data_IF_893983115915
#
_entry.id   IF_893983115915
#
_cell.length_a   1.000
_cell.length_b   1.000
_cell.length_c   1.000
_cell.angle_alpha   90.00
_cell.angle_beta   90.00
_cell.angle_gamma   90.00
#
_symmetry.space_group_name_H-M   'P 1'
#
loop_
_entity.id
_entity.type
_entity.pdbx_description
1 polymer ?
#
# COMPACT_ATOMS: atom_id res chain seq x y z
N UNK A 1 -18.16 33.19 -18.65
CA UNK A 1 -17.58 32.02 -17.82
C UNK A 1 -16.98 31.32 -18.57
N UNK A 2 -15.09 31.10 -18.10
CA UNK A 2 -14.60 30.11 -19.19
C UNK A 2 -14.91 29.14 -18.32
N UNK A 3 -14.63 27.80 -19.23
CA UNK A 3 -14.68 26.66 -18.97
C UNK A 3 -13.39 25.91 -17.81
N UNK A 4 -12.37 26.74 -18.07
CA UNK A 4 -11.16 26.76 -16.88
C UNK A 4 -11.39 27.20 -15.71
N UNK A 5 -12.16 28.28 -15.67
CA UNK A 5 -13.24 28.99 -14.38
C UNK A 5 -13.41 27.57 -13.42
N UNK A 6 -14.12 26.97 -14.21
CA UNK A 6 -14.90 25.66 -13.28
C UNK A 6 -13.77 24.86 -13.07
N UNK A 7 -12.74 24.91 -13.15
CA UNK A 7 -11.92 23.09 -12.93
C UNK A 7 -10.62 23.80 -11.62
N UNK A 8 -10.82 23.44 -10.57
CA UNK A 8 -10.06 23.78 -9.74
C UNK A 8 -8.20 23.41 -9.64
N UNK A 9 -7.30 23.61 -9.92
CA UNK A 9 -5.96 23.58 -10.29
C UNK A 9 -5.71 23.07 -8.71
N UNK A 10 -5.74 21.44 -8.39
CA UNK A 10 -5.01 20.66 -7.31
C UNK A 10 -3.76 20.93 -7.55
N UNK A 11 -3.06 21.11 -8.31
CA UNK A 11 -1.40 21.26 -8.64
C UNK A 11 -0.99 22.56 -8.79
N UNK A 12 -1.53 23.77 -8.41
CA UNK A 12 -1.37 24.93 -8.67
C UNK A 12 -1.69 25.78 -7.38
N UNK A 13 -2.03 24.95 -6.60
CA UNK A 13 -2.49 25.55 -5.10
C UNK A 13 -2.01 27.00 -4.73
N UNK A 14 -0.14 26.92 -4.79
CA UNK A 14 0.33 28.04 -4.30
C UNK A 14 1.15 28.27 -5.95
N UNK A 15 0.33 29.14 -6.54
CA UNK A 15 1.05 29.70 -8.13
C UNK A 15 2.38 30.35 -8.00
N UNK A 16 2.81 31.06 -7.07
CA UNK A 16 4.42 31.46 -6.08
C UNK A 16 5.70 30.33 -6.27
N UNK A 17 4.40 29.29 -5.71
CA UNK A 17 6.27 28.46 -4.77
C UNK A 17 6.68 27.44 -6.67
N UNK A 18 7.74 27.70 -6.58
CA UNK A 18 8.46 26.85 -7.18
C UNK A 18 8.55 25.52 -7.31
N UNK A 19 7.86 24.61 -8.15
CA UNK A 19 7.47 23.76 -8.16
C UNK A 19 9.00 22.62 -8.96
N UNK A 20 10.34 22.96 -8.13
CA UNK A 20 11.07 21.94 -8.21
C UNK A 20 10.35 20.81 -7.05
N UNK A 21 10.63 19.28 -7.52
CA UNK A 21 10.56 18.56 -7.04
C UNK A 21 11.57 18.26 -5.67
N UNK A 22 12.78 19.00 -6.26
CA UNK A 22 13.99 18.55 -5.00
C UNK A 22 14.02 19.70 -4.41
N UNK A 23 12.80 20.68 -4.40
CA UNK A 23 12.64 21.74 -3.07
C UNK A 23 11.74 20.98 -1.97
N UNK A 24 11.45 19.51 -1.99
CA UNK A 24 10.44 19.82 -1.15
C UNK A 24 10.92 19.38 -0.03
N UNK A 25 10.74 19.64 1.35
CA UNK A 25 10.83 20.13 2.41
C UNK A 25 11.74 18.39 3.31
N UNK A 26 10.48 17.36 2.88
CA UNK A 26 10.07 16.32 3.49
C UNK A 26 10.14 15.31 2.34
N UNK A 27 10.67 14.29 2.35
CA UNK A 27 10.92 12.60 1.22
C UNK A 27 9.51 12.76 1.46
N UNK A 28 8.68 12.49 -0.37
CA UNK A 28 7.64 11.70 -0.14
C UNK A 28 7.92 10.27 -0.45
N UNK A 29 6.92 9.53 0.17
CA UNK A 29 7.18 8.03 0.20
C UNK A 29 5.99 7.64 -0.58
N UNK A 30 5.86 6.17 -1.65
CA UNK A 30 4.77 5.94 -2.35
C UNK A 30 4.25 4.45 -1.06
N UNK A 31 2.99 4.33 -1.32
CA UNK A 31 2.25 3.22 -0.30
C UNK A 31 2.06 2.61 -1.48
N UNK A 32 1.96 1.49 -1.56
CA UNK A 32 1.26 0.41 -2.62
C UNK A 32 0.13 -0.33 -2.02
N UNK A 33 -1.21 0.36 -2.58
CA UNK A 33 -2.03 -0.85 -1.99
C UNK A 33 -2.69 -1.95 -3.41
N UNK A 34 -1.90 -2.40 -3.83
CA UNK A 34 -2.34 -3.30 -4.93
C UNK A 34 -2.60 -4.50 -4.52
N UNK A 35 -1.85 -5.03 -3.15
CA UNK A 35 -2.35 -6.24 -2.97
C UNK A 35 -3.42 -6.13 -1.91
N UNK A 36 -4.36 -5.02 -1.40
CA UNK A 36 -5.49 -4.73 -0.85
C UNK A 36 -6.40 -3.73 -1.38
N UNK A 37 -6.03 -2.82 -2.13
CA UNK A 37 -7.30 -2.18 -2.39
C UNK A 37 -7.58 -2.46 -4.27
N UNK A 38 -6.48 -2.33 -4.69
CA UNK A 38 -6.25 -3.48 -6.45
C UNK A 38 -7.09 -4.60 -6.36
N UNK A 39 -6.97 -5.66 -5.48
CA UNK A 39 -7.48 -6.79 -5.39
C UNK A 39 -8.86 -6.98 -4.99
N UNK A 40 -9.43 -5.49 -4.34
CA UNK A 40 -10.70 -5.54 -4.32
C UNK A 40 -12.00 -5.44 -5.29
N UNK A 41 -11.22 -5.06 -6.36
CA UNK A 41 -11.93 -4.54 -7.97
C UNK A 41 -12.66 -5.99 -8.31
N UNK A 42 -13.91 -5.82 -8.58
CA UNK A 42 -14.79 -6.72 -9.04
C UNK A 42 -14.07 -7.58 -10.24
N UNK A 43 -13.49 -7.10 -11.04
CA UNK A 43 -13.18 -7.30 -12.21
C UNK A 43 -11.42 -8.15 -11.84
N UNK A 44 -10.81 -7.39 -10.64
CA UNK A 44 -9.25 -8.55 -10.46
C UNK A 44 -9.76 -9.60 -10.30
N UNK A 45 -8.79 -11.04 -10.46
CA UNK A 45 -8.22 -12.18 -10.25
C UNK A 45 -7.17 -12.25 -9.03
N UNK A 46 -8.02 -13.11 -8.29
CA UNK A 46 -7.52 -13.64 -6.86
C UNK A 46 -5.56 -14.15 -7.19
N UNK A 47 -4.51 -12.83 -7.10
CA UNK A 47 -3.50 -14.09 -7.27
C UNK A 47 -2.91 -15.12 -6.44
N UNK A 48 -2.03 -16.00 -6.84
CA UNK A 48 -1.56 -16.79 -5.91
C UNK A 48 -0.76 -16.41 -4.89
N UNK A 49 -0.27 -17.34 -3.35
CA UNK A 49 0.75 -16.46 -2.45
C UNK A 49 2.46 -16.36 -3.74
N UNK A 50 2.80 -17.20 -4.81
CA UNK A 50 3.91 -16.84 -5.16
C UNK A 50 4.01 -15.47 -6.15
N UNK A 51 2.62 -15.65 -6.26
CA UNK A 51 2.60 -14.18 -7.54
C UNK A 51 2.60 -12.91 -6.86
N UNK A 52 1.60 -12.99 -5.32
CA UNK A 52 2.01 -12.20 -4.24
C UNK A 52 3.56 -11.85 -4.03
N UNK A 53 4.14 -12.62 -3.74
CA UNK A 53 5.97 -12.33 -3.41
C UNK A 53 6.74 -11.81 -4.62
N UNK A 54 6.17 -12.26 -6.22
CA UNK A 54 7.21 -11.44 -6.84
C UNK A 54 6.58 -10.78 -7.33
N UNK A 55 5.51 -10.00 -6.92
CA UNK A 55 5.04 -8.29 -7.17
C UNK A 55 5.61 -7.99 -5.81
N UNK A 56 5.66 -8.40 -4.70
CA UNK A 56 6.38 -7.91 -3.42
C UNK A 56 8.07 -7.32 -4.25
N UNK A 57 8.52 -8.29 -4.57
CA UNK A 57 9.82 -8.65 -4.52
C UNK A 57 10.19 -7.01 -6.06
N UNK A 58 9.04 -6.90 -6.73
CA UNK A 58 9.50 -6.17 -7.42
C UNK A 58 9.32 -4.53 -7.08
N UNK A 59 8.39 -4.58 -6.16
CA UNK A 59 8.15 -3.21 -5.31
C UNK A 59 9.26 -2.95 -4.33
N UNK A 60 10.12 -3.88 -3.73
CA UNK A 60 11.52 -3.81 -3.05
C UNK A 60 12.14 -3.27 -4.43
N UNK A 61 12.84 -4.11 -4.97
CA UNK A 61 13.21 -3.75 -6.19
C UNK A 61 12.94 -2.41 -6.78
N UNK A 62 12.23 -1.42 -6.73
CA UNK A 62 11.52 -0.87 -7.66
C UNK A 62 11.50 0.74 -6.62
N UNK A 63 12.09 0.31 -5.41
CA UNK A 63 12.14 1.46 -4.35
C UNK A 63 10.67 1.85 -3.58
N UNK A 64 9.75 1.22 -3.79
CA UNK A 64 8.43 1.50 -2.73
C UNK A 64 9.05 1.55 -1.03
N UNK A 65 8.26 2.53 -0.88
CA UNK A 65 8.65 2.50 0.53
C UNK A 65 7.64 1.54 1.84
N UNK A 66 6.30 1.86 1.41
CA UNK A 66 5.20 0.62 2.15
C UNK A 66 4.29 0.60 1.21
N UNK A 67 4.13 -0.54 1.72
CA UNK A 67 3.00 -1.22 1.13
C UNK A 67 1.83 -1.91 2.04
N UNK A 68 0.56 -2.05 1.28
CA UNK A 68 -0.56 -2.68 2.27
C UNK A 68 -0.81 -4.07 1.87
N UNK A 69 -0.30 -5.17 2.54
CA UNK A 69 -0.05 -6.63 2.60
C UNK A 69 -1.95 -6.91 2.10
N UNK A 70 -2.44 -6.64 2.86
CA UNK A 70 -4.04 -6.67 2.76
C UNK A 70 -5.14 -6.85 4.05
N UNK A 71 -6.48 -7.09 4.35
CA UNK A 71 -7.28 -7.09 5.09
C UNK A 71 -7.54 -8.13 5.87
N UNK A 72 -6.82 -8.24 7.10
CA UNK A 72 -6.78 -9.57 8.26
C UNK A 72 -7.74 -9.94 8.34
N UNK A 73 -9.19 -9.08 8.98
CA UNK A 73 -10.46 -9.36 8.73
C UNK A 73 -11.11 -9.91 7.98
N UNK A 74 -10.70 -9.75 6.54
CA UNK A 74 -11.54 -10.58 5.69
C UNK A 74 -11.63 -12.14 5.52
N UNK A 75 -10.49 -12.68 6.82
CA UNK A 75 -10.52 -14.56 6.80
C UNK A 75 -9.59 -15.13 6.91
N UNK A 76 -9.27 -16.41 7.44
CA UNK A 76 -8.11 -17.02 7.58
C UNK A 76 -7.32 -17.17 6.28
N UNK A 77 -7.77 -17.21 4.91
CA UNK A 77 -6.89 -16.96 4.14
C UNK A 77 -6.09 -15.97 3.88
N UNK A 78 -6.94 -14.71 4.12
CA UNK A 78 -5.99 -13.48 3.62
C UNK A 78 -4.75 -13.15 5.13
N UNK A 79 -5.41 -13.57 6.22
CA UNK A 79 -4.14 -14.18 7.28
C UNK A 79 -2.88 -14.55 6.81
N UNK A 80 -2.98 -15.96 6.19
CA UNK A 80 -2.21 -16.98 5.63
C UNK A 80 -1.25 -16.16 4.91
N UNK A 81 -1.71 -15.65 4.07
CA UNK A 81 -1.32 -14.69 2.64
C UNK A 81 -0.07 -13.72 3.52
N UNK A 82 -0.96 -13.08 4.09
CA UNK A 82 -0.09 -11.67 5.08
C UNK A 82 1.02 -12.45 5.66
N UNK A 83 1.07 -13.53 6.30
CA UNK A 83 1.55 -13.96 7.31
C UNK A 83 3.05 -14.61 6.00
N UNK A 84 2.68 -15.16 5.53
CA UNK A 84 3.78 -15.43 4.42
C UNK A 84 4.43 -14.55 3.56
N UNK A 85 4.06 -13.22 3.38
CA UNK A 85 4.58 -11.76 2.80
C UNK A 85 5.52 -11.35 3.81
N UNK A 86 4.88 -11.07 4.81
CA UNK A 86 5.94 -11.13 6.14
C UNK A 86 7.02 -11.43 6.37
N UNK A 87 6.57 -12.97 6.12
CA UNK A 87 8.09 -13.70 6.57
C UNK A 87 8.97 -13.56 5.49
N UNK A 88 8.75 -13.46 4.56
CA UNK A 88 9.51 -13.17 2.61
C UNK A 88 10.22 -11.73 3.26
N UNK A 89 9.65 -11.09 3.38
CA UNK A 89 10.04 -9.49 3.36
C UNK A 89 11.14 -9.83 5.00
N UNK A 90 11.38 -10.59 5.94
CA UNK A 90 11.49 -10.21 7.20
C UNK A 90 12.87 -11.18 6.86
N UNK A 91 12.55 -12.53 6.12
CA UNK A 91 13.70 -13.91 5.78
C UNK A 91 15.25 -13.04 4.74
N UNK A 92 14.19 -12.31 3.76
CA UNK A 92 15.35 -11.29 2.94
C UNK A 92 15.94 -10.07 3.14
N UNK A 93 15.27 -9.34 3.88
CA UNK A 93 15.66 -8.58 5.27
C UNK A 93 15.36 -7.20 3.92
N UNK A 94 14.12 -7.01 3.67
CA UNK A 94 13.39 -6.08 2.93
C UNK A 94 13.58 -4.84 3.49
N UNK A 95 13.71 -3.68 2.89
CA UNK A 95 13.20 -2.48 3.19
C UNK A 95 11.51 -1.68 3.26
N UNK A 96 11.11 -2.33 2.37
CA UNK A 96 9.52 -1.79 2.33
C UNK A 96 8.88 -2.14 3.78
N UNK A 97 8.40 -1.15 4.15
CA UNK A 97 7.67 -1.37 5.08
C UNK A 97 6.01 -2.31 5.14
N UNK A 98 6.16 -2.92 5.69
CA UNK A 98 4.73 -4.07 5.51
C UNK A 98 3.41 -2.85 6.51
N UNK A 99 2.04 -2.84 5.87
CA UNK A 99 1.23 -2.65 6.51
C UNK A 99 0.31 -3.39 6.19
N UNK A 100 -1.37 -3.47 7.08
CA UNK A 100 -2.22 -3.95 6.53
C UNK A 100 -3.74 -2.79 7.02
N UNK A 101 -4.70 -3.29 6.24
CA UNK A 101 -6.15 -2.46 6.47
C UNK A 101 -6.47 -2.72 7.74
N UNK A 102 -7.17 -2.28 8.53
CA UNK A 102 -8.17 -2.88 9.59
C UNK A 102 -9.01 -1.61 9.81
N UNK A 103 -10.82 -2.39 9.96
CA UNK A 103 -11.20 -1.29 10.56
C UNK A 103 -11.20 -1.24 12.08
N UNK A 104 -11.22 -0.19 12.73
CA UNK A 104 -11.98 0.10 14.18
C UNK A 104 -12.71 -0.57 14.98
N UNK A 105 -12.47 -2.21 14.49
CA UNK A 105 -13.60 -3.44 15.59
C UNK A 105 -12.53 -4.65 16.07
N UNK A 106 -12.96 -4.93 17.14
CA UNK A 106 -12.37 -5.55 17.78
C UNK A 106 -11.55 -7.36 16.86
N UNK A 107 -12.62 -7.74 16.00
CA UNK A 107 -12.21 -8.97 14.85
C UNK A 107 -11.40 -8.29 13.82
N UNK A 108 -10.91 -7.57 13.23
CA UNK A 108 -10.27 -6.98 12.70
C UNK A 108 -8.78 -6.74 13.27
N UNK A 109 -8.50 -6.03 14.46
CA UNK A 109 -8.02 -5.45 15.21
C UNK A 109 -6.85 -7.22 15.39
N UNK A 110 -7.46 -8.04 16.45
CA UNK A 110 -7.00 -9.26 16.99
C UNK A 110 -6.33 -9.60 16.14
N UNK A 111 -6.90 -10.16 14.67
CA UNK A 111 -5.53 -11.08 13.88
C UNK A 111 -4.61 -10.03 13.47
N UNK A 112 -4.53 -9.04 13.37
CA UNK A 112 -3.19 -8.00 13.10
C UNK A 112 -2.11 -8.38 14.18
N UNK A 113 -3.12 -8.09 15.16
CA UNK A 113 -1.81 -8.27 16.71
C UNK A 113 -1.38 -9.72 16.87
N UNK A 114 -2.27 -10.81 16.35
CA UNK A 114 -1.09 -11.99 16.03
C UNK A 114 -0.50 -12.26 15.00
N UNK A 115 -0.65 -11.69 13.98
CA UNK A 115 0.48 -11.85 12.79
C UNK A 115 2.04 -10.43 13.62
N UNK A 116 1.75 -10.09 14.56
CA UNK A 116 2.95 -8.86 14.87
C UNK A 116 3.49 -10.18 16.33
N UNK A 117 3.19 -11.16 16.51
CA UNK A 117 3.96 -12.08 17.60
C UNK A 117 5.11 -13.20 17.10
#
# INVERSE_FOLDING_TARGET
MDERDLIYDWNNIEPEAPRDPASHPHPVWFDDETLRDGLQSPSARNPTIEQKIELLDLMENLGIQKVDLGLPGAGPFHIEHIDSMLGHINDNGYKIRPGCAVRTVVSDIQPLIELQS
#
